data_IF_074034122688
#
_entry.id   IF_074034122688
#
_cell.length_a   1.000
_cell.length_b   1.000
_cell.length_c   1.000
_cell.angle_alpha   90.00
_cell.angle_beta   90.00
_cell.angle_gamma   90.00
#
_symmetry.space_group_name_H-M   'P 1'
#
loop_
_entity.id
_entity.type
_entity.pdbx_description
1 polymer ?
#
# COMPACT_ATOMS: atom_id res chain seq x y z
N UNK A 1 5.43 -11.80 -9.25
CA UNK A 1 5.86 -12.27 -10.53
C UNK A 1 7.20 -11.74 -10.21
N UNK A 2 8.05 -12.91 -10.64
CA UNK A 2 9.64 -13.09 -10.47
C UNK A 2 10.26 -13.08 -12.22
N UNK A 3 10.85 -12.10 -12.25
CA UNK A 3 11.48 -11.82 -13.89
C UNK A 3 10.18 -12.16 -15.07
N UNK A 4 9.42 -11.23 -14.37
CA UNK A 4 8.37 -11.37 -15.24
C UNK A 4 7.38 -11.99 -15.81
N UNK A 5 7.22 -13.67 -14.55
CA UNK A 5 6.84 -14.88 -15.13
C UNK A 5 6.11 -15.01 -13.69
N UNK A 6 4.56 -15.88 -13.99
CA UNK A 6 3.82 -15.75 -12.84
C UNK A 6 4.57 -17.22 -12.55
N UNK A 7 4.45 -16.92 -10.36
CA UNK A 7 4.48 -18.12 -10.09
C UNK A 7 3.75 -19.53 -10.11
N UNK A 8 3.61 -20.63 -9.18
CA UNK A 8 2.44 -21.23 -9.15
C UNK A 8 1.12 -20.35 -8.32
N UNK A 9 0.32 -20.78 -8.73
CA UNK A 9 -1.39 -20.39 -8.21
C UNK A 9 -1.68 -20.82 -6.65
N UNK A 10 -1.86 -20.20 -5.96
CA UNK A 10 -2.31 -20.54 -4.54
C UNK A 10 -3.43 -20.34 -4.59
N UNK A 11 -4.62 -21.05 -3.77
CA UNK A 11 -6.38 -20.80 -4.06
C UNK A 11 -6.64 -21.77 -2.60
N UNK A 12 -7.15 -20.61 -1.80
CA UNK A 12 -7.20 -21.05 -0.52
C UNK A 12 -9.29 -20.38 -0.18
N UNK A 13 -9.68 -21.33 -0.15
CA UNK A 13 -10.81 -21.07 0.68
C UNK A 13 -11.99 -20.46 -0.36
N UNK A 14 -13.53 -20.73 0.22
CA UNK A 14 -14.54 -20.12 -0.76
C UNK A 14 -14.52 -18.34 -0.58
N UNK A 15 -15.38 -17.55 -1.55
CA UNK A 15 -15.02 -16.18 -1.43
C UNK A 15 -15.44 -16.14 -0.33
N UNK A 16 -14.71 -15.08 0.58
CA UNK A 16 -15.28 -14.60 1.54
C UNK A 16 -16.35 -13.76 1.51
N UNK A 17 -16.78 -12.98 0.58
CA UNK A 17 -17.81 -11.89 0.67
C UNK A 17 -18.37 -12.13 -0.51
N UNK A 18 -20.11 -11.17 -0.87
CA UNK A 18 -21.29 -10.95 -1.64
C UNK A 18 -20.26 -9.49 -2.64
N UNK A 19 -21.50 -10.10 -3.47
CA UNK A 19 -20.85 -8.64 -4.37
C UNK A 19 -21.60 -7.42 -3.73
N UNK A 20 -21.59 -6.41 -4.19
CA UNK A 20 -22.30 -5.10 -3.35
C UNK A 20 -21.88 -5.11 -1.62
N UNK A 21 -21.21 -5.91 -1.19
CA UNK A 21 -20.97 -6.25 0.43
C UNK A 21 -19.85 -5.17 0.25
N UNK A 22 -19.74 -4.57 1.67
CA UNK A 22 -18.47 -3.66 1.81
C UNK A 22 -17.70 -4.66 2.62
N UNK A 23 -16.45 -5.02 2.79
CA UNK A 23 -15.34 -5.67 3.13
C UNK A 23 -14.00 -4.30 3.41
N UNK A 24 -13.81 -5.57 4.81
CA UNK A 24 -12.26 -4.55 5.52
C UNK A 24 -11.57 -5.89 4.92
N UNK A 25 -9.86 -5.68 3.75
CA UNK A 25 -8.85 -6.35 3.60
C UNK A 25 -8.00 -5.94 4.46
N UNK A 26 -7.43 -6.82 5.43
CA UNK A 26 -6.08 -6.48 6.21
C UNK A 26 -4.84 -7.20 5.18
N UNK A 27 -3.86 -6.55 5.47
CA UNK A 27 -2.92 -7.55 4.76
C UNK A 27 -1.71 -7.42 6.08
N UNK A 28 -1.05 -8.29 6.70
CA UNK A 28 -0.22 -8.19 7.64
C UNK A 28 1.24 -8.92 7.08
N UNK A 29 2.04 -7.98 7.17
CA UNK A 29 3.38 -9.29 7.16
C UNK A 29 4.28 -9.61 8.31
N UNK A 30 4.18 -11.09 8.68
CA UNK A 30 5.18 -12.12 9.42
C UNK A 30 6.23 -11.71 8.65
N UNK A 31 7.06 -12.96 9.53
CA UNK A 31 8.22 -13.11 8.88
C UNK A 31 8.58 -13.73 7.83
N UNK A 32 7.62 -14.90 7.41
CA UNK A 32 7.96 -15.92 6.87
C UNK A 32 6.57 -15.81 5.67
N UNK A 33 5.26 -15.12 5.92
CA UNK A 33 4.64 -15.06 5.34
C UNK A 33 3.82 -13.45 5.04
N UNK A 34 2.35 -13.31 4.48
CA UNK A 34 1.75 -12.63 4.33
C UNK A 34 0.88 -13.16 4.81
N UNK A 35 0.10 -12.42 5.68
CA UNK A 35 -1.62 -12.93 6.31
C UNK A 35 -2.34 -11.90 6.06
N UNK A 36 -3.72 -12.62 5.75
CA UNK A 36 -4.61 -11.88 4.83
C UNK A 36 -5.46 -12.01 5.48
N UNK A 37 -6.64 -11.35 6.36
CA UNK A 37 -7.66 -11.34 7.10
C UNK A 37 -9.00 -10.21 5.92
N UNK A 38 -9.88 -11.39 5.90
CA UNK A 38 -11.22 -10.71 5.04
C UNK A 38 -12.42 -10.28 6.54
N UNK A 39 -12.79 -8.81 6.96
CA UNK A 39 -13.69 -8.54 7.70
C UNK A 39 -13.43 -9.16 9.27
N UNK A 40 -12.11 -9.12 9.86
CA UNK A 40 -11.17 -9.25 10.47
C UNK A 40 -11.18 -10.89 10.93
N UNK A 41 -11.56 -11.24 9.84
CA UNK A 41 -11.46 -13.17 9.94
C UNK A 41 -10.03 -13.48 8.79
N UNK A 42 -9.29 -14.39 9.91
CA UNK A 42 -8.23 -14.93 8.84
C UNK A 42 -8.65 -15.48 7.92
N UNK A 43 -8.09 -14.95 6.45
CA UNK A 43 -8.80 -16.32 5.41
C UNK A 43 -7.63 -16.95 4.68
N UNK A 44 -6.26 -16.69 4.71
CA UNK A 44 -5.14 -17.37 4.40
C UNK A 44 -4.06 -16.92 4.23
N UNK A 45 -2.54 -17.39 4.12
CA UNK A 45 -1.37 -16.94 4.19
C UNK A 45 -0.72 -17.29 2.77
N UNK A 46 0.05 -16.26 2.06
CA UNK A 46 0.74 -16.36 1.32
C UNK A 46 2.40 -16.60 1.53
N UNK A 47 3.33 -17.51 1.54
CA UNK A 47 4.52 -17.44 1.79
C UNK A 47 5.44 -16.29 0.96
N UNK A 48 6.28 -15.74 1.78
CA UNK A 48 7.17 -14.45 0.72
C UNK A 48 7.91 -14.89 -0.16
N UNK A 49 7.69 -15.11 -1.45
CA UNK A 49 8.29 -15.37 -2.70
C UNK A 49 9.76 -14.49 -2.76
N UNK A 50 9.58 -13.07 -2.60
CA UNK A 50 10.42 -11.73 -2.29
C UNK A 50 10.96 -11.46 -0.78
N UNK A 51 11.98 -10.71 -0.66
CA UNK A 51 11.89 -10.21 0.91
C UNK A 51 11.07 -9.19 0.91
N UNK A 52 10.21 -8.94 1.87
CA UNK A 52 8.90 -7.87 1.89
C UNK A 52 9.83 -6.52 1.55
N UNK A 53 10.34 -6.35 2.51
CA UNK A 53 11.02 -4.66 2.19
C UNK A 53 11.33 -4.49 0.70
N UNK A 54 11.64 -5.21 -0.37
CA UNK A 54 11.75 -5.12 -1.27
C UNK A 54 10.32 -4.62 -2.47
N UNK A 55 9.17 -4.65 -1.71
CA UNK A 55 8.27 -4.36 -2.25
C UNK A 55 7.63 -3.00 -1.49
N UNK A 56 7.53 -2.26 -2.97
CA UNK A 56 7.07 -0.61 -2.49
C UNK A 56 5.86 0.14 -3.46
N UNK A 57 5.32 -0.82 -3.99
CA UNK A 57 4.01 -0.45 -5.05
C UNK A 57 2.84 -1.19 -4.07
N UNK A 58 2.20 -1.00 -4.03
CA UNK A 58 0.34 -1.47 -3.88
C UNK A 58 -0.58 -1.09 -5.20
N UNK A 59 -0.89 -2.12 -6.08
CA UNK A 59 -1.88 -1.67 -7.20
C UNK A 59 -3.49 -2.44 -6.69
N UNK A 60 -4.60 -1.68 -6.92
CA UNK A 60 -5.87 -2.37 -6.85
C UNK A 60 -6.61 -2.24 -8.26
N UNK A 61 -6.83 -3.60 -8.75
CA UNK A 61 -7.15 -3.15 -9.98
C UNK A 61 -8.88 -3.99 -9.52
N UNK A 62 -9.62 -3.88 -10.44
CA UNK A 62 -11.07 -4.38 -10.80
C UNK A 62 -12.61 -3.60 -10.06
N UNK A 63 -13.44 -4.22 -9.96
CA UNK A 63 -14.34 -3.34 -9.62
C UNK A 63 -14.75 -3.25 -8.27
N UNK A 64 -13.82 -2.57 -7.85
CA UNK A 64 -13.82 -1.72 -6.00
C UNK A 64 -14.11 -0.25 -6.42
N UNK A 65 -15.54 -0.63 -5.02
CA UNK A 65 -16.04 1.27 -5.15
C UNK A 65 -15.82 2.05 -3.80
N UNK A 66 -15.66 2.66 -3.17
CA UNK A 66 -15.50 3.79 -2.10
C UNK A 66 -14.58 3.11 -1.22
N UNK A 67 -12.45 3.17 -1.59
CA UNK A 67 -11.57 2.70 -1.19
C UNK A 67 -11.20 3.43 0.19
N UNK A 68 -11.03 2.88 1.30
CA UNK A 68 -10.35 3.25 2.45
C UNK A 68 -8.89 3.11 2.56
N UNK A 69 -7.80 3.20 2.22
CA UNK A 69 -6.27 2.58 2.36
C UNK A 69 -5.80 3.32 3.58
N UNK A 70 -4.99 2.57 4.41
CA UNK A 70 -4.74 2.53 5.57
C UNK A 70 -3.07 1.77 5.55
N UNK A 71 -2.16 2.39 5.44
CA UNK A 71 -0.59 1.67 5.38
C UNK A 71 -0.43 1.81 7.27
N UNK A 72 0.25 0.94 7.74
CA UNK A 72 1.03 1.36 9.00
C UNK A 72 2.59 0.33 9.12
N UNK A 73 3.44 1.13 8.86
CA UNK A 73 4.74 0.67 8.81
C UNK A 73 5.08 0.61 10.58
N UNK A 74 6.07 0.09 11.11
CA UNK A 74 6.68 -0.07 12.56
C UNK A 74 7.97 0.37 12.22
N UNK A 75 8.48 0.26 11.15
CA UNK A 75 9.87 1.09 10.59
C UNK A 75 9.46 1.58 9.46
N UNK A 76 10.56 3.20 9.54
CA UNK A 76 10.65 3.42 8.48
C UNK A 76 10.79 3.01 7.37
N UNK A 77 10.06 2.88 6.38
CA UNK A 77 10.23 2.26 4.60
C UNK A 77 11.35 3.31 3.96
N UNK A 78 11.25 4.23 4.04
CA UNK A 78 11.96 5.25 3.46
C UNK A 78 12.94 5.99 3.83
N UNK A 79 14.20 5.85 3.69
CA UNK A 79 15.19 7.18 4.24
C UNK A 79 15.08 8.43 3.94
N UNK A 80 14.30 9.67 4.89
CA UNK A 80 14.43 10.74 3.96
C UNK A 80 15.07 11.23 3.45
N UNK A 81 16.46 11.25 3.45
CA UNK A 81 17.73 11.39 2.36
C UNK A 81 17.78 10.83 1.17
N UNK A 82 17.11 9.52 0.84
CA UNK A 82 16.86 8.83 -0.08
C UNK A 82 15.55 9.13 -1.41
N UNK A 83 14.87 9.72 -0.88
CA UNK A 83 13.81 10.38 -1.27
C UNK A 83 13.89 11.34 -2.86
N UNK A 84 14.26 11.10 -3.86
CA UNK A 84 14.18 11.25 -4.96
C UNK A 84 13.25 11.80 -5.13
N UNK A 85 12.75 13.34 -5.11
CA UNK A 85 11.77 13.72 -5.41
C UNK A 85 11.84 14.65 -7.50
N UNK A 86 11.12 13.81 -8.00
CA UNK A 86 10.20 13.92 -9.19
C UNK A 86 9.90 15.16 -9.40
N UNK A 87 9.57 16.38 -9.96
CA UNK A 87 9.16 17.44 -9.75
C UNK A 87 7.61 17.20 -11.30
N UNK A 88 6.73 16.26 -10.75
CA UNK A 88 5.64 15.55 -11.55
C UNK A 88 5.07 17.19 -11.41
N UNK A 89 5.13 18.07 -12.66
CA UNK A 89 4.20 18.95 -13.72
C UNK A 89 2.83 19.29 -12.44
N UNK A 90 2.87 20.62 -11.41
CA UNK A 90 2.36 20.86 -10.89
C UNK A 90 3.09 21.99 -9.68
N UNK A 91 1.81 22.92 -9.06
CA UNK A 91 2.27 24.20 -8.90
C UNK A 91 2.71 23.75 -7.37
N UNK A 92 3.89 23.53 -7.11
CA UNK A 92 4.56 23.72 -5.49
C UNK A 92 4.59 24.62 -5.53
N UNK A 93 4.32 26.12 -4.29
CA UNK A 93 4.02 26.72 -3.51
C UNK A 93 4.97 26.67 -2.45
N UNK A 94 5.80 26.98 -1.61
CA UNK A 94 6.39 26.90 -0.36
C UNK A 94 5.49 28.16 -0.18
N UNK A 95 5.24 28.28 1.47
CA UNK A 95 4.61 28.92 1.76
C UNK A 95 5.05 29.04 3.44
N UNK A 96 5.80 30.00 3.72
CA UNK A 96 6.67 30.01 5.27
C UNK A 96 6.25 29.22 6.41
N UNK A 97 7.15 29.12 6.69
CA UNK A 97 7.59 28.66 8.08
C UNK A 97 7.28 26.95 8.42
N UNK A 98 7.94 26.44 7.18
CA UNK A 98 9.43 25.24 7.45
C UNK A 98 8.54 23.92 7.11
N UNK A 99 6.52 24.30 6.65
CA UNK A 99 6.02 23.27 6.20
C UNK A 99 6.02 23.43 4.64
N UNK A 100 6.02 22.61 4.00
CA UNK A 100 6.34 22.03 2.84
C UNK A 100 5.10 20.70 2.80
N UNK A 101 4.09 21.44 1.40
CA UNK A 101 3.06 20.77 1.06
C UNK A 101 2.91 20.22 -0.41
N UNK A 102 2.45 19.14 -0.72
CA UNK A 102 2.55 18.60 -2.36
C UNK A 102 0.79 18.03 -2.67
N UNK A 103 0.70 18.11 -3.64
CA UNK A 103 -0.81 17.76 -3.95
C UNK A 103 -0.44 17.14 -5.12
N UNK A 104 -0.76 16.14 -4.79
CA UNK A 104 -0.11 14.63 -5.89
C UNK A 104 -1.58 14.69 -6.92
N UNK A 105 -1.57 13.93 -8.18
CA UNK A 105 -2.33 13.71 -9.45
C UNK A 105 -4.12 13.49 -8.70
N UNK A 106 -3.82 12.57 -7.64
CA UNK A 106 -5.27 12.63 -7.13
C UNK A 106 -6.14 13.18 -6.38
N UNK A 107 -5.68 14.19 -6.26
CA UNK A 107 -5.68 15.55 -5.00
C UNK A 107 -5.72 14.66 -3.59
N UNK A 108 -4.78 14.14 -3.34
CA UNK A 108 -4.29 13.60 -1.91
C UNK A 108 -3.15 14.94 -1.44
N UNK A 109 -3.08 15.71 -0.65
CA UNK A 109 -2.56 16.66 0.11
C UNK A 109 -1.30 15.79 1.12
N UNK A 110 -0.28 15.88 1.37
CA UNK A 110 0.33 15.81 2.03
C UNK A 110 1.36 16.83 2.90
N UNK A 111 1.63 16.86 3.63
CA UNK A 111 1.84 18.38 5.37
C UNK A 111 2.92 17.47 5.35
N UNK A 112 4.29 17.92 5.20
CA UNK A 112 5.43 17.65 6.13
C UNK A 112 5.32 18.59 7.16
N UNK A 113 5.87 18.64 8.26
CA UNK A 113 6.49 19.68 9.43
C UNK A 113 7.43 19.20 9.61
N UNK A 114 8.61 20.18 8.93
CA UNK A 114 10.04 19.91 9.93
C UNK A 114 9.72 19.83 11.11
N UNK A 115 10.28 19.40 12.17
CA UNK A 115 10.34 19.13 14.05
C UNK A 115 11.32 20.02 14.19
#
# INVERSE_FOLDING_TARGET
MIDGKWGREERDGAMPSARGQEFTLRIETIEDAYILSVNNEKFCSYRHNIPPQSVSYLSIWGRVQHLRLVIKSPEIILDPYNVVWWQIRGHLRKWNIGVTWAIVHDQTAWVFSEG
#
